data_IF_801350641362
#
_entry.id   IF_801350641362
#
_cell.length_a   1.000
_cell.length_b   1.000
_cell.length_c   1.000
_cell.angle_alpha   90.00
_cell.angle_beta   90.00
_cell.angle_gamma   90.00
#
_symmetry.space_group_name_H-M   'P 1'
#
loop_
_entity.id
_entity.type
_entity.pdbx_description
1 polymer ?
#
# COMPACT_ATOMS: atom_id res chain seq x y z
N UNK A 1 -27.63 45.21 -61.97
CA UNK A 1 -27.13 44.38 -62.25
C UNK A 1 -25.86 44.68 -61.18
N UNK A 2 -26.30 43.81 -59.95
CA UNK A 2 -25.31 43.79 -59.17
C UNK A 2 -24.73 42.78 -59.03
N UNK A 3 -23.11 42.49 -58.94
CA UNK A 3 -22.57 41.22 -58.36
C UNK A 3 -22.13 41.19 -57.03
N UNK A 4 -22.52 40.63 -56.06
CA UNK A 4 -22.10 40.90 -54.79
C UNK A 4 -21.40 39.81 -55.13
N UNK A 5 -19.89 40.36 -54.06
CA UNK A 5 -18.97 39.55 -53.85
C UNK A 5 -19.00 38.32 -52.91
N UNK A 6 -18.60 37.75 -52.98
CA UNK A 6 -18.28 36.38 -52.14
C UNK A 6 -17.11 35.81 -51.42
N UNK A 7 -16.17 36.67 -50.85
CA UNK A 7 -15.05 36.61 -50.91
C UNK A 7 -14.43 36.79 -49.11
N UNK A 8 -16.06 36.78 -48.32
CA UNK A 8 -15.61 36.83 -47.49
C UNK A 8 -15.44 35.58 -46.13
N UNK A 9 -15.60 34.02 -46.46
CA UNK A 9 -15.76 33.32 -45.75
C UNK A 9 -14.85 32.20 -45.85
N UNK A 10 -13.48 32.33 -46.78
CA UNK A 10 -12.64 31.51 -46.87
C UNK A 10 -11.21 32.05 -45.80
N UNK A 11 -11.36 33.01 -45.98
CA UNK A 11 -10.65 33.95 -44.48
C UNK A 11 -10.87 33.57 -43.14
N UNK A 12 -11.91 33.92 -42.98
CA UNK A 12 -12.27 33.08 -41.61
C UNK A 12 -11.99 32.23 -40.64
N UNK A 13 -12.17 30.46 -42.01
CA UNK A 13 -11.69 30.08 -41.66
C UNK A 13 -10.52 29.60 -41.38
N UNK A 14 -9.71 30.06 -42.14
CA UNK A 14 -7.93 29.83 -42.21
C UNK A 14 -7.70 30.63 -40.84
N UNK A 15 -8.15 31.60 -40.32
CA UNK A 15 -7.59 32.48 -39.16
C UNK A 15 -8.08 31.41 -37.76
N UNK A 16 -9.55 30.96 -38.28
CA UNK A 16 -9.68 30.20 -36.66
C UNK A 16 -8.83 29.14 -36.90
N UNK A 17 -8.38 28.26 -38.30
CA UNK A 17 -7.51 26.79 -38.30
C UNK A 17 -5.59 27.75 -37.61
N UNK A 18 -5.60 28.65 -38.01
CA UNK A 18 -4.37 28.83 -37.53
C UNK A 18 -4.75 29.50 -36.33
N UNK A 19 -5.53 29.69 -35.62
CA UNK A 19 -5.51 29.92 -33.90
C UNK A 19 -5.54 28.77 -33.05
N UNK A 20 -6.22 27.68 -33.66
CA UNK A 20 -6.61 26.45 -33.30
C UNK A 20 -5.00 25.86 -33.35
N UNK A 21 -4.36 26.14 -34.21
CA UNK A 21 -3.00 25.32 -34.71
C UNK A 21 -1.82 26.05 -33.45
N UNK A 22 -1.97 27.42 -33.09
CA UNK A 22 -1.31 28.05 -32.36
C UNK A 22 -1.52 27.69 -30.83
N UNK A 23 -2.94 27.66 -30.44
CA UNK A 23 -3.23 27.32 -29.36
C UNK A 23 -2.95 25.60 -29.06
N UNK A 24 -2.88 24.80 -29.69
CA UNK A 24 -2.55 23.46 -29.29
C UNK A 24 -0.71 23.27 -29.10
N UNK A 25 -0.36 23.87 -30.31
CA UNK A 25 1.20 24.36 -30.32
C UNK A 25 1.51 24.85 -29.23
N UNK A 26 0.89 25.84 -28.42
CA UNK A 26 1.50 26.78 -27.00
C UNK A 26 1.12 25.36 -25.95
N UNK A 27 -0.19 24.69 -25.86
CA UNK A 27 -0.18 23.42 -24.70
C UNK A 27 0.41 22.77 -24.95
N UNK A 28 0.95 21.60 -26.37
CA UNK A 28 1.81 21.01 -26.36
C UNK A 28 2.89 21.44 -25.85
N UNK A 29 3.84 22.55 -26.25
CA UNK A 29 4.98 23.38 -25.66
C UNK A 29 5.08 23.74 -24.02
N UNK A 30 3.74 24.40 -23.23
CA UNK A 30 3.48 24.11 -21.64
C UNK A 30 3.81 22.68 -21.14
N UNK A 31 2.91 21.77 -21.97
CA UNK A 31 3.23 20.42 -21.50
C UNK A 31 4.33 19.42 -21.41
N UNK A 32 4.75 20.22 -22.70
CA UNK A 32 6.55 20.10 -22.77
C UNK A 32 7.57 20.09 -21.68
N UNK A 33 7.38 21.53 -21.69
CA UNK A 33 7.95 22.44 -20.98
C UNK A 33 7.61 22.00 -19.31
N UNK A 34 6.57 22.03 -18.90
CA UNK A 34 5.98 21.35 -17.75
C UNK A 34 6.64 20.27 -17.09
N UNK A 35 6.86 19.40 -17.89
CA UNK A 35 7.27 17.83 -17.82
C UNK A 35 9.32 17.82 -17.61
N UNK A 36 9.75 18.66 -18.13
CA UNK A 36 10.99 18.85 -18.28
C UNK A 36 11.43 19.81 -16.97
N UNK A 37 10.25 20.72 -16.40
CA UNK A 37 10.78 21.67 -15.28
C UNK A 37 10.08 20.80 -13.75
N UNK A 38 9.30 20.02 -14.10
CA UNK A 38 8.86 19.15 -13.31
C UNK A 38 9.63 17.76 -12.98
N UNK A 39 10.17 17.57 -13.66
CA UNK A 39 10.89 16.49 -14.03
C UNK A 39 10.81 15.06 -14.49
N UNK A 40 10.28 15.00 -15.28
CA UNK A 40 9.86 13.89 -15.76
C UNK A 40 11.36 13.44 -15.69
N UNK A 41 11.75 13.30 -14.79
CA UNK A 41 12.52 12.39 -14.04
C UNK A 41 12.06 10.54 -14.42
N UNK A 42 12.51 10.53 -15.41
CA UNK A 42 12.28 8.82 -15.49
C UNK A 42 13.03 8.22 -14.12
N UNK A 43 12.77 7.93 -13.06
CA UNK A 43 12.97 6.87 -12.00
C UNK A 43 13.43 5.78 -12.75
N UNK A 44 14.33 6.18 -13.57
CA UNK A 44 15.30 5.10 -14.00
C UNK A 44 15.43 4.65 -12.36
N UNK A 45 14.95 3.35 -12.18
CA UNK A 45 15.23 2.73 -11.23
C UNK A 45 16.87 2.47 -10.55
N UNK A 46 16.92 3.77 -9.37
CA UNK A 46 18.13 4.18 -9.16
C UNK A 46 18.43 3.22 -8.40
N UNK A 47 19.81 2.57 -8.82
CA UNK A 47 20.56 1.07 -8.06
C UNK A 47 20.13 2.21 -6.91
N UNK A 48 19.68 1.41 -5.63
CA UNK A 48 20.16 1.87 -4.43
C UNK A 48 21.31 1.43 -3.98
N UNK A 49 22.26 2.39 -4.01
CA UNK A 49 23.59 2.36 -2.98
C UNK A 49 23.55 1.66 -1.72
N UNK A 50 24.34 0.79 -1.20
CA UNK A 50 24.33 0.38 0.00
C UNK A 50 25.20 1.26 0.32
N UNK A 51 25.00 2.54 1.34
CA UNK A 51 25.33 3.60 2.12
C UNK A 51 24.53 4.64 2.80
N UNK A 52 24.85 5.56 3.59
CA UNK A 52 24.34 5.97 4.22
C UNK A 52 23.09 7.00 3.50
N UNK A 53 24.01 7.73 2.35
CA UNK A 53 23.12 8.42 1.09
C UNK A 53 21.36 7.78 0.50
N UNK A 54 22.08 6.57 0.24
CA UNK A 54 21.26 5.75 -0.51
C UNK A 54 19.96 5.00 0.93
N UNK A 55 20.48 5.36 2.08
CA UNK A 55 19.42 4.83 3.20
C UNK A 55 18.60 5.97 3.75
N UNK A 56 19.57 7.44 3.37
CA UNK A 56 18.42 8.38 3.90
C UNK A 56 17.34 8.75 2.64
N UNK A 57 17.68 8.21 1.05
CA UNK A 57 16.49 8.75 0.15
C UNK A 57 15.83 7.29 0.65
N UNK A 58 15.81 6.45 0.74
CA UNK A 58 14.78 5.16 1.26
C UNK A 58 13.87 5.94 2.59
N UNK A 59 14.79 6.27 4.06
CA UNK A 59 14.04 6.41 5.40
C UNK A 59 12.79 7.57 5.03
N UNK A 60 13.61 8.88 4.06
CA UNK A 60 12.29 9.91 4.02
C UNK A 60 11.72 9.41 2.55
N UNK A 61 11.61 8.22 2.00
CA UNK A 61 11.07 8.40 0.92
C UNK A 61 10.13 7.23 0.37
N UNK A 62 10.90 6.05 -0.15
CA UNK A 62 9.76 4.15 -0.62
C UNK A 62 9.74 3.79 1.11
N UNK A 63 10.64 4.15 2.17
CA UNK A 63 10.75 3.40 3.10
C UNK A 63 9.48 4.08 4.18
N UNK A 64 8.89 5.26 3.81
CA UNK A 64 8.21 6.06 4.84
C UNK A 64 8.73 6.02 6.11
N UNK A 65 9.59 6.15 6.67
CA UNK A 65 9.95 5.70 8.29
C UNK A 65 9.27 6.66 8.80
N UNK A 66 9.97 8.33 8.61
CA UNK A 66 10.00 9.31 8.69
C UNK A 66 8.11 9.43 9.18
N UNK A 67 7.39 8.93 8.81
CA UNK A 67 5.87 8.79 9.39
C UNK A 67 5.72 8.44 10.77
N UNK A 68 6.73 7.81 11.59
CA UNK A 68 6.53 7.24 12.50
C UNK A 68 7.47 7.36 13.07
N UNK A 69 9.15 7.21 12.57
CA UNK A 69 10.29 8.16 13.33
C UNK A 69 10.64 9.39 13.26
N UNK A 70 11.04 10.58 13.78
CA UNK A 70 12.24 11.34 13.71
C UNK A 70 13.53 11.23 13.63
N UNK A 71 14.71 11.97 13.02
CA UNK A 71 15.94 12.35 13.29
C UNK A 71 16.53 13.83 13.66
N UNK A 72 16.49 13.59 14.81
CA UNK A 72 16.50 15.31 15.08
C UNK A 72 14.97 15.84 15.49
N UNK A 73 14.97 16.59 15.05
CA UNK A 73 13.81 18.00 14.59
C UNK A 73 13.16 17.64 13.06
N UNK A 74 13.73 17.12 12.75
CA UNK A 74 12.40 16.39 11.01
C UNK A 74 11.93 14.80 11.44
N UNK A 75 10.61 15.01 11.11
CA UNK A 75 9.83 14.00 10.97
C UNK A 75 9.10 13.63 12.12
N UNK A 76 8.57 12.72 12.43
CA UNK A 76 7.28 12.21 13.56
C UNK A 76 7.91 10.61 14.65
N UNK A 77 8.08 11.66 15.67
CA UNK A 77 8.30 10.29 16.73
C UNK A 77 7.44 9.75 17.68
N UNK A 78 6.07 10.08 17.05
CA UNK A 78 4.55 10.09 17.96
C UNK A 78 4.58 8.78 17.70
N UNK A 79 4.72 7.49 17.23
CA UNK A 79 4.02 6.19 16.66
C UNK A 79 5.59 5.55 16.76
N UNK A 80 6.88 6.10 16.79
CA UNK A 80 7.98 5.55 16.83
C UNK A 80 9.24 6.23 17.12
N UNK A 81 10.16 5.57 17.87
CA UNK A 81 11.24 6.57 18.74
C UNK A 81 12.14 7.74 17.40
N UNK A 82 12.37 8.44 18.37
CA UNK A 82 13.50 9.72 17.26
C UNK A 82 14.93 8.67 16.93
N UNK A 83 15.66 8.49 16.25
CA UNK A 83 16.53 8.15 15.72
C UNK A 83 18.03 9.28 15.82
N UNK A 84 17.73 10.39 15.89
CA UNK A 84 18.72 11.05 15.98
C UNK A 84 19.13 11.28 17.34
N UNK A 85 19.73 12.68 17.36
CA UNK A 85 20.07 12.85 19.02
C UNK A 85 18.68 14.11 19.53
N UNK A 86 17.41 13.74 20.34
CA UNK A 86 16.91 14.48 20.40
C UNK A 86 16.12 14.32 22.21
N UNK A 87 16.17 15.91 22.85
CA UNK A 87 16.24 15.98 23.86
C UNK A 87 16.28 15.10 25.52
N UNK A 88 15.96 14.82 26.63
CA UNK A 88 16.88 13.78 27.41
C UNK A 88 16.16 12.52 27.03
N UNK A 89 15.09 12.18 26.65
CA UNK A 89 14.93 10.83 25.97
C UNK A 89 15.35 9.82 25.43
N UNK A 90 16.55 10.97 24.39
CA UNK A 90 17.14 10.62 23.11
C UNK A 90 18.16 11.07 23.44
N UNK A 91 18.88 11.15 24.81
CA UNK A 91 20.27 12.04 24.52
C UNK A 91 21.29 11.15 23.64
N UNK A 92 21.50 9.80 23.21
CA UNK A 92 22.36 9.43 22.28
C UNK A 92 21.11 8.93 21.11
N UNK A 93 21.77 9.75 19.77
CA UNK A 93 21.50 9.05 18.27
C UNK A 93 21.37 7.04 18.33
N UNK A 94 20.78 6.37 17.41
CA UNK A 94 20.69 4.83 17.21
C UNK A 94 22.00 4.78 16.84
N UNK A 95 22.56 5.57 16.18
CA UNK A 95 23.91 4.54 15.49
C UNK A 95 25.23 4.56 17.16
N UNK A 96 24.88 5.34 18.05
CA UNK A 96 25.21 4.77 19.52
C UNK A 96 24.21 3.78 20.30
N UNK A 97 23.21 4.00 20.42
CA UNK A 97 22.12 3.36 21.24
C UNK A 97 21.86 1.55 20.76
N UNK A 98 22.32 1.91 19.29
CA UNK A 98 22.72 0.27 19.08
C UNK A 98 23.53 -0.74 19.62
N UNK A 99 24.71 -0.05 20.05
CA UNK A 99 25.87 -0.91 21.32
C UNK A 99 25.07 -1.38 22.19
N UNK A 100 24.62 -0.49 22.87
CA UNK A 100 23.56 -0.95 24.35
C UNK A 100 22.48 -1.42 23.86
N UNK A 101 21.62 -1.43 22.97
CA UNK A 101 20.94 -2.26 22.75
C UNK A 101 21.05 -3.69 22.38
N UNK A 102 22.30 -4.04 21.53
CA UNK A 102 22.84 -5.32 20.66
C UNK A 102 23.54 -6.18 22.26
N UNK A 103 24.16 -5.01 23.46
CA UNK A 103 24.18 -5.57 24.47
C UNK A 103 23.04 -6.48 25.36
N UNK A 104 22.10 -5.81 25.39
CA UNK A 104 20.76 -5.85 26.30
C UNK A 104 19.87 -7.03 25.30
N UNK A 105 20.23 -7.38 24.07
CA UNK A 105 19.83 -8.64 23.16
C UNK A 105 20.37 -9.56 23.63
N UNK A 106 21.83 -9.26 23.86
CA UNK A 106 22.62 -10.53 23.98
C UNK A 106 22.94 -10.96 25.52
N UNK A 107 22.25 -10.29 26.40
CA UNK A 107 22.19 -10.87 28.27
C UNK A 107 20.76 -11.94 27.91
N UNK A 108 19.78 -11.05 26.76
CA UNK A 108 18.58 -11.47 27.11
C UNK A 108 18.10 -13.01 26.53
N UNK A 109 18.80 -13.21 25.15
CA UNK A 109 18.91 -14.42 24.20
C UNK A 109 19.71 -14.98 24.37
N UNK A 110 20.75 -14.46 25.35
CA UNK A 110 22.07 -15.75 25.46
C UNK A 110 23.07 -15.75 24.14
N UNK A 111 23.06 -15.54 22.80
CA UNK A 111 23.31 -15.18 21.96
C UNK A 111 24.49 -14.09 21.49
N UNK A 112 25.53 -13.78 20.63
CA UNK A 112 26.32 -12.77 20.84
C UNK A 112 25.53 -11.64 19.29
N UNK A 113 25.06 -10.60 19.79
CA UNK A 113 24.58 -9.03 19.07
C UNK A 113 25.50 -8.45 19.02
N UNK A 114 25.71 -8.02 17.73
CA UNK A 114 26.87 -6.84 17.40
C UNK A 114 25.89 -5.43 16.83
N UNK A 115 25.88 -4.38 17.17
CA UNK A 115 25.21 -3.47 17.27
C UNK A 115 24.30 -3.25 15.71
N UNK A 116 25.03 -3.94 14.15
CA UNK A 116 24.60 -4.40 13.24
C UNK A 116 23.24 -5.32 13.03
N UNK A 117 23.30 -6.44 13.96
CA UNK A 117 22.49 -7.55 14.50
C UNK A 117 21.44 -6.79 15.18
N UNK A 118 21.69 -5.93 15.79
CA UNK A 118 20.12 -5.57 16.52
C UNK A 118 19.57 -4.69 15.73
N UNK A 119 20.21 -3.50 14.58
CA UNK A 119 19.60 -2.99 14.00
C UNK A 119 18.73 -3.46 12.50
N UNK A 120 19.36 -5.00 12.21
CA UNK A 120 18.45 -5.86 11.38
C UNK A 120 17.28 -6.86 12.26
N UNK A 121 17.57 -7.21 13.31
CA UNK A 121 16.33 -7.82 14.23
C UNK A 121 15.60 -6.72 14.20
N UNK A 122 15.17 -5.53 14.91
CA UNK A 122 15.10 -4.40 14.52
C UNK A 122 13.76 -4.24 13.04
N UNK A 123 14.23 -4.51 12.34
CA UNK A 123 13.94 -4.66 11.16
C UNK A 123 12.81 -5.97 11.22
N UNK A 124 13.99 -6.72 10.89
CA UNK A 124 13.15 -8.42 10.67
C UNK A 124 12.18 -8.65 12.11
N UNK A 125 12.36 -7.91 13.14
CA UNK A 125 11.50 -8.26 14.16
C UNK A 125 10.92 -7.68 14.97
N UNK A 126 10.21 -6.22 14.62
CA UNK A 126 10.21 -4.98 15.47
C UNK A 126 9.56 -5.63 16.73
N UNK A 127 9.03 -6.59 16.99
CA UNK A 127 8.11 -6.88 18.43
C UNK A 127 8.90 -6.98 19.11
N UNK A 128 10.21 -7.98 18.64
CA UNK A 128 11.34 -8.50 19.56
C UNK A 128 11.88 -6.91 20.51
N UNK A 129 11.96 -6.11 20.59
CA UNK A 129 12.50 -4.70 21.36
C UNK A 129 11.48 -4.13 20.77
N UNK A 130 10.27 -3.20 22.06
CA UNK A 130 9.90 -2.24 22.35
C UNK A 130 10.27 -1.00 22.45
N UNK A 131 10.22 0.08 22.65
CA UNK A 131 10.81 1.24 23.33
C UNK A 131 9.85 1.20 23.98
N UNK A 132 10.80 1.78 25.54
CA UNK A 132 9.11 2.31 26.40
C UNK A 132 8.71 3.43 26.05
N UNK A 133 7.31 3.26 26.59
CA UNK A 133 6.07 4.33 26.44
C UNK A 133 5.51 4.49 24.54
N UNK A 134 6.26 3.53 23.77
CA UNK A 134 5.63 2.98 22.18
C UNK A 134 4.62 1.91 22.29
N UNK A 135 4.07 1.60 21.55
CA UNK A 135 3.19 0.36 21.01
C UNK A 135 4.04 -0.61 20.11
N UNK A 136 3.62 -1.71 19.94
CA UNK A 136 3.96 -2.66 18.99
C UNK A 136 3.50 -2.28 18.16
N UNK A 137 3.84 -1.19 16.96
CA UNK A 137 3.02 -1.33 15.69
C UNK A 137 4.13 -1.12 14.80
N UNK A 138 5.38 -1.32 14.62
CA UNK A 138 6.04 -1.15 13.40
C UNK A 138 5.83 -1.78 12.57
N UNK A 139 5.33 -1.67 11.49
CA UNK A 139 5.12 -2.51 10.09
C UNK A 139 6.42 -3.11 9.81
N UNK A 140 6.58 -4.05 8.97
CA UNK A 140 7.04 -4.58 8.56
C UNK A 140 7.95 -4.47 7.07
N UNK A 141 9.05 -3.89 7.18
CA UNK A 141 9.30 -3.14 5.99
C UNK A 141 9.28 -3.42 4.43
N UNK A 142 9.86 -5.04 4.42
CA UNK A 142 10.42 -5.67 3.63
C UNK A 142 8.97 -6.91 2.83
N UNK A 143 7.73 -5.98 3.65
CA UNK A 143 6.40 -6.70 2.90
C UNK A 143 5.70 -5.91 2.45
N UNK A 144 4.46 -5.71 1.41
CA UNK A 144 3.43 -4.76 0.77
C UNK A 144 2.92 -4.24 2.17
N UNK A 145 2.91 -2.77 1.89
CA UNK A 145 2.26 -2.08 0.66
C UNK A 145 4.19 -1.37 0.86
N UNK A 146 5.39 -1.29 1.16
CA UNK A 146 6.34 -1.04 1.47
C UNK A 146 7.22 -1.82 0.40
N UNK A 147 7.42 -2.89 0.71
CA UNK A 147 7.79 -4.12 0.18
C UNK A 147 9.57 -3.42 -0.23
N UNK A 148 10.34 -2.85 1.06
CA UNK A 148 12.07 -2.99 0.48
C UNK A 148 12.51 -4.43 0.06
N UNK A 149 13.30 -3.91 -0.71
CA UNK A 149 14.55 -5.17 -0.82
C UNK A 149 15.56 -5.41 -0.25
N UNK A 150 16.53 -6.32 0.04
CA UNK A 150 17.42 -6.21 1.12
C UNK A 150 18.55 -5.18 0.52
N UNK A 151 18.27 -5.13 -0.05
CA UNK A 151 19.37 -3.69 -0.94
C UNK A 151 18.97 -2.65 0.28
N UNK A 152 18.11 -2.11 -0.37
CA UNK A 152 17.38 -0.69 0.49
C UNK A 152 17.70 -0.86 1.79
N UNK A 153 17.06 -1.95 2.68
CA UNK A 153 17.32 -2.54 3.90
C UNK A 153 18.43 -2.18 4.52
N UNK A 154 19.71 -2.82 3.79
CA UNK A 154 20.89 -2.54 4.16
C UNK A 154 20.91 -1.07 4.00
N UNK A 155 20.74 -0.22 3.14
CA UNK A 155 20.96 0.86 3.05
C UNK A 155 20.33 1.85 4.03
N UNK A 156 19.11 1.51 4.39
CA UNK A 156 18.53 2.15 5.52
C UNK A 156 19.32 2.18 7.00
N UNK A 157 20.00 0.88 6.94
CA UNK A 157 21.13 0.15 8.31
C UNK A 157 22.12 1.21 8.11
N UNK A 158 22.66 0.99 7.10
CA UNK A 158 23.50 2.37 7.22
C UNK A 158 23.60 3.55 7.41
N UNK A 159 22.52 4.17 6.85
CA UNK A 159 22.04 5.93 7.50
C UNK A 159 21.71 5.60 8.89
N UNK A 160 21.00 4.71 9.73
CA UNK A 160 20.46 4.29 11.12
C UNK A 160 21.83 4.59 11.65
N UNK A 161 23.25 3.36 11.38
CA UNK A 161 25.09 3.50 11.95
C UNK A 161 24.76 4.89 11.53
N UNK A 162 24.77 5.44 10.44
CA UNK A 162 25.28 7.02 10.93
C UNK A 162 24.71 8.27 11.27
N UNK A 163 23.52 7.95 12.25
CA UNK A 163 23.56 8.62 13.27
C UNK A 163 24.14 8.62 14.79
N UNK A 164 25.14 9.48 14.29
CA UNK A 164 26.19 9.19 15.71
C UNK A 164 27.27 8.47 15.89
N UNK A 165 27.00 7.11 15.11
CA UNK A 165 28.00 5.90 15.39
C UNK A 165 28.86 5.25 13.56
N UNK A 166 29.74 5.19 13.36
CA UNK A 166 30.38 4.39 12.15
C UNK A 166 29.07 3.28 11.47
N UNK A 167 29.81 3.72 10.44
CA UNK A 167 29.22 3.15 9.11
C UNK A 167 29.87 1.64 8.97
N UNK A 168 29.25 0.16 9.00
CA UNK A 168 29.98 -0.92 8.85
C UNK A 168 29.15 -1.26 7.69
N UNK A 169 29.49 -1.51 6.94
CA UNK A 169 29.16 -2.02 5.18
C UNK A 169 29.79 -3.58 5.11
N UNK A 170 30.77 -3.29 5.77
CA UNK A 170 31.61 -4.94 6.08
C UNK A 170 30.30 -6.09 7.08
N UNK A 171 30.30 -5.69 7.38
CA UNK A 171 29.39 -6.10 8.82
C UNK A 171 27.73 -6.35 8.26
N UNK A 172 27.10 -5.45 7.01
CA UNK A 172 26.03 -5.94 6.20
C UNK A 172 26.28 -6.65 4.93
N UNK A 173 27.61 -6.89 4.60
CA UNK A 173 27.49 -7.98 3.07
C UNK A 173 28.20 -9.23 4.10
N UNK A 174 28.99 -9.12 5.02
CA UNK A 174 29.15 -10.40 5.47
C UNK A 174 28.68 -10.60 6.99
N UNK A 175 27.63 -10.60 7.22
CA UNK A 175 26.65 -10.07 8.76
C UNK A 175 27.08 -11.66 9.62
N UNK A 176 27.20 -11.77 10.71
CA UNK A 176 27.16 -12.34 11.95
C UNK A 176 26.35 -13.53 11.47
N UNK A 177 26.16 -14.64 12.37
CA UNK A 177 25.42 -15.81 12.48
C UNK A 177 24.01 -15.11 12.69
N UNK A 178 24.13 -14.69 13.28
CA UNK A 178 22.90 -14.15 14.18
C UNK A 178 22.20 -13.09 13.18
N UNK A 179 22.90 -12.05 12.51
CA UNK A 179 22.46 -11.18 10.86
C UNK A 179 21.70 -11.87 10.31
N UNK A 180 23.12 -13.23 9.91
CA UNK A 180 22.48 -13.90 8.33
C UNK A 180 21.22 -14.50 8.64
N UNK A 181 20.87 -15.17 10.00
CA UNK A 181 19.32 -15.63 10.05
C UNK A 181 18.31 -14.91 10.03
N UNK A 182 18.40 -13.51 10.48
CA UNK A 182 17.46 -12.34 10.45
C UNK A 182 17.65 -12.32 9.05
N UNK A 183 18.56 -11.46 8.52
CA UNK A 183 18.40 -11.66 7.05
C UNK A 183 17.24 -12.69 6.24
N UNK A 184 17.86 -14.13 6.40
CA UNK A 184 16.76 -14.81 5.74
C UNK A 184 15.22 -15.03 6.22
N UNK A 185 15.11 -14.74 7.67
CA UNK A 185 13.72 -14.43 7.37
C UNK A 185 13.12 -13.33 7.22
N UNK A 186 13.72 -12.06 6.39
CA UNK A 186 13.49 -11.40 6.00
C UNK A 186 13.07 -11.90 4.77
N UNK A 187 14.13 -12.49 3.76
CA UNK A 187 13.70 -12.96 2.45
C UNK A 187 12.39 -13.74 2.36
N UNK A 188 12.50 -14.44 3.60
CA UNK A 188 11.25 -15.73 3.89
C UNK A 188 9.90 -15.07 3.80
N UNK A 189 9.41 -14.03 5.06
CA UNK A 189 8.59 -13.30 5.09
C UNK A 189 8.02 -12.32 3.85
N UNK A 190 8.97 -11.21 3.24
CA UNK A 190 8.87 -10.88 1.70
C UNK A 190 7.72 -12.06 1.09
N UNK A 191 8.41 -12.77 0.53
CA UNK A 191 7.49 -13.87 -0.11
C UNK A 191 5.66 -14.29 0.56
N UNK A 192 5.80 -14.15 1.91
CA UNK A 192 4.44 -14.68 2.90
C UNK A 192 3.83 -13.53 3.04
N UNK A 193 3.80 -12.25 2.79
CA UNK A 193 3.00 -10.77 3.00
C UNK A 193 3.78 -10.53 4.34
N UNK A 194 4.44 -11.01 5.05
CA UNK A 194 5.18 -10.63 6.03
C UNK A 194 4.78 -9.97 7.37
N UNK A 195 3.39 -10.86 7.36
CA UNK A 195 2.61 -10.01 8.94
C UNK A 195 2.24 -11.40 9.83
N UNK A 196 1.92 -10.97 10.70
CA UNK A 196 1.10 -12.24 11.66
C UNK A 196 -0.12 -12.69 11.79
N UNK A 197 -0.45 -14.52 10.78
CA UNK A 197 -1.44 -14.40 10.39
C UNK A 197 -2.68 -14.88 12.11
N UNK A 198 -2.14 -14.89 12.56
CA UNK A 198 -3.63 -14.89 13.90
C UNK A 198 -3.61 -13.73 14.44
N UNK A 199 -3.03 -12.44 14.42
CA UNK A 199 -3.49 -11.67 14.11
C UNK A 199 -4.31 -10.63 12.89
N UNK A 200 -3.68 -11.42 12.24
CA UNK A 200 -4.64 -11.17 10.76
C UNK A 200 -5.54 -11.54 10.42
N UNK A 201 -6.22 -13.01 11.50
CA UNK A 201 -7.75 -13.66 11.51
C UNK A 201 -8.49 -12.65 12.57
N UNK A 202 -8.21 -12.04 13.68
CA UNK A 202 -8.64 -10.40 14.51
C UNK A 202 -9.30 -9.62 13.42
N UNK A 203 -8.30 -8.76 12.70
CA UNK A 203 -8.05 -8.10 11.52
C UNK A 203 -9.27 -8.67 10.66
N UNK A 204 -9.55 -9.59 9.99
CA UNK A 204 -10.14 -10.59 8.97
C UNK A 204 -11.58 -10.16 9.40
N UNK A 205 -11.62 -10.97 10.84
CA UNK A 205 -12.75 -11.01 11.74
C UNK A 205 -13.52 -9.66 11.82
N UNK A 206 -12.67 -8.63 12.42
CA UNK A 206 -13.17 -7.52 12.71
C UNK A 206 -13.47 -6.38 11.22
N UNK A 207 -13.07 -6.76 10.23
CA UNK A 207 -13.17 -5.48 8.55
C UNK A 207 -13.18 -6.69 7.94
N UNK A 208 -13.52 -7.96 7.45
CA UNK A 208 -13.84 -8.34 6.51
C UNK A 208 -14.73 -9.28 6.31
N UNK A 209 -15.15 -10.55 7.37
CA UNK A 209 -16.04 -11.35 7.39
C UNK A 209 -17.55 -10.84 7.23
N UNK A 210 -17.96 -9.20 7.56
CA UNK A 210 -19.30 -9.50 7.42
C UNK A 210 -19.65 -9.33 5.83
N UNK A 211 -18.79 -9.00 5.14
CA UNK A 211 -18.63 -9.66 3.61
C UNK A 211 -18.24 -10.36 2.69
N UNK A 212 -17.32 -11.20 3.70
CA UNK A 212 -16.46 -12.02 2.68
C UNK A 212 -16.40 -14.04 3.74
N UNK A 213 -16.30 -15.05 3.19
CA UNK A 213 -16.35 -16.09 4.10
C UNK A 213 -15.47 -16.06 3.83
N UNK A 214 -14.98 -17.28 5.08
CA UNK A 214 -13.80 -18.43 4.65
C UNK A 214 -14.11 -19.78 5.45
N UNK A 215 -14.36 -20.87 4.76
CA UNK A 215 -14.36 -22.20 5.37
C UNK A 215 -16.01 -22.19 5.72
N UNK A 216 -17.01 -21.90 5.25
CA UNK A 216 -18.15 -21.39 5.38
C UNK A 216 -19.06 -20.54 6.90
N UNK A 217 -17.65 -19.75 7.19
CA UNK A 217 -18.07 -18.60 8.34
C UNK A 217 -17.90 -17.27 7.66
N UNK A 218 -18.78 -16.55 7.54
CA UNK A 218 -18.68 -15.03 7.07
C UNK A 218 -19.83 -15.04 5.93
N UNK A 219 -20.04 -13.65 5.79
CA UNK A 219 -20.98 -13.03 4.80
C UNK A 219 -20.59 -13.69 3.12
N UNK A 220 -21.64 -13.69 2.65
CA UNK A 220 -21.52 -13.55 0.83
C UNK A 220 -21.61 -12.68 0.18
N UNK A 221 -21.29 -11.44 0.34
CA UNK A 221 -21.48 -10.33 -0.02
C UNK A 221 -20.58 -10.39 -1.41
N UNK A 222 -19.22 -10.86 -0.87
CA UNK A 222 -18.31 -10.25 -1.33
C UNK A 222 -17.75 -12.05 -1.85
N UNK A 223 -16.67 -11.75 -2.71
CA UNK A 223 -16.39 -13.23 -3.07
C UNK A 223 -15.75 -14.45 -1.49
N UNK A 224 -16.05 -15.67 -1.99
CA UNK A 224 -15.38 -16.55 -1.01
C UNK A 224 -13.86 -16.93 -1.18
N UNK A 225 -13.33 -16.58 0.09
CA UNK A 225 -11.85 -16.24 0.64
C UNK A 225 -11.12 -17.68 0.62
N UNK A 226 -11.89 -18.54 0.84
CA UNK A 226 -11.34 -20.26 1.65
C UNK A 226 -10.01 -20.53 0.45
N UNK A 227 -10.18 -20.00 -0.67
CA UNK A 227 -8.57 -19.97 -1.35
C UNK A 227 -8.09 -19.32 -2.26
N UNK A 228 -8.06 -17.77 -0.98
CA UNK A 228 -7.38 -17.12 -1.24
C UNK A 228 -5.79 -17.02 -1.53
N UNK A 229 -5.15 -17.78 -1.18
CA UNK A 229 -3.62 -18.17 -1.38
C UNK A 229 -3.50 -18.70 -2.79
N UNK A 230 -4.26 -19.58 -3.74
CA UNK A 230 -4.30 -19.51 -5.06
C UNK A 230 -4.42 -18.40 -6.13
N UNK A 231 -5.12 -17.28 -5.42
CA UNK A 231 -4.73 -16.12 -5.89
C UNK A 231 -3.78 -15.15 -6.19
N UNK A 232 -3.06 -15.29 -4.49
CA UNK A 232 -1.55 -15.08 -4.64
C UNK A 232 -1.23 -13.52 -4.70
N UNK A 233 -0.49 -13.37 -3.43
CA UNK A 233 -0.51 -12.13 -2.68
C UNK A 233 -0.70 -10.71 -3.36
N UNK A 234 0.34 -10.52 -4.68
CA UNK A 234 -0.07 -9.26 -5.53
C UNK A 234 -1.55 -9.03 -5.70
N UNK A 235 -2.39 -10.05 -6.30
CA UNK A 235 -3.36 -9.89 -6.32
C UNK A 235 -4.54 -9.23 -5.45
N UNK A 236 -4.35 -10.17 -4.44
CA UNK A 236 -4.67 -9.80 -3.10
C UNK A 236 -4.44 -8.30 -2.29
N UNK A 237 -3.50 -8.29 -2.44
CA UNK A 237 -3.08 -6.58 -1.94
C UNK A 237 -3.53 -5.75 -3.38
N UNK A 238 -3.43 -6.18 -3.97
CA UNK A 238 -4.32 -4.92 -5.31
C UNK A 238 -6.46 -5.11 -4.97
N UNK A 239 -6.42 -5.99 -4.40
CA UNK A 239 -7.80 -5.76 -4.34
C UNK A 239 -8.71 -5.46 -3.57
N UNK A 240 -7.72 -5.41 -2.27
CA UNK A 240 -8.57 -4.61 -0.90
C UNK A 240 -7.92 -3.50 -1.28
N UNK A 241 -6.56 -2.69 -1.66
CA UNK A 241 -6.34 -1.38 -2.37
C UNK A 241 -6.76 -0.67 -3.12
N UNK A 242 -7.40 -1.22 -4.28
CA UNK A 242 -8.18 -0.78 -5.07
C UNK A 242 -9.12 -1.69 -5.68
N UNK A 243 -10.57 -1.94 -4.71
CA UNK A 243 -11.46 -3.40 -4.96
C UNK A 243 -12.05 -3.08 -6.46
N UNK A 244 -11.86 -1.43 -6.98
CA UNK A 244 -13.02 -1.32 -8.39
C UNK A 244 -12.00 -1.67 -9.31
N UNK A 245 -10.61 -2.49 -9.10
CA UNK A 245 -9.62 -2.03 -10.42
C UNK A 245 -9.87 -3.56 -10.74
N UNK A 246 -10.28 -4.12 -10.27
CA UNK A 246 -10.23 -5.93 -11.05
C UNK A 246 -10.81 -6.55 -10.21
N UNK A 247 -12.72 -6.66 -10.56
CA UNK A 247 -13.69 -7.30 -10.28
C UNK A 247 -13.63 -8.62 -10.27
N UNK A 248 -13.85 -9.35 -9.50
CA UNK A 248 -14.37 -10.90 -9.71
C UNK A 248 -15.19 -11.06 -10.11
N UNK A 249 -15.58 -12.20 -11.75
CA UNK A 249 -17.21 -12.18 -11.71
C UNK A 249 -17.96 -12.64 -11.04
N UNK A 250 -19.04 -11.89 -11.40
CA UNK A 250 -19.96 -12.27 -10.66
C UNK A 250 -20.37 -11.08 -9.63
N UNK A 251 -19.51 -9.98 -8.95
CA UNK A 251 -19.52 -9.00 -7.98
C UNK A 251 -19.41 -7.92 -8.77
N UNK A 252 -19.73 -7.60 -10.14
CA UNK A 252 -20.00 -6.59 -10.59
C UNK A 252 -21.13 -5.75 -9.99
N UNK A 253 -20.76 -4.32 -9.96
CA UNK A 253 -21.77 -3.24 -9.39
C UNK A 253 -22.50 -2.93 -10.38
N UNK A 254 -23.89 -3.02 -10.16
CA UNK A 254 -25.40 -2.22 -10.82
C UNK A 254 -25.43 -1.04 -10.39
N UNK A 255 -26.30 -0.27 -11.32
CA UNK A 255 -26.91 1.13 -11.16
C UNK A 255 -28.23 0.54 -11.29
N UNK A 256 -29.23 0.49 -10.49
CA UNK A 256 -30.79 0.29 -11.12
C UNK A 256 -31.39 1.48 -11.25
N UNK A 257 -31.96 2.05 -11.80
CA UNK A 257 -33.02 3.24 -11.75
C UNK A 257 -34.32 2.92 -12.13
N UNK A 258 -35.08 2.98 -11.21
CA UNK A 258 -37.06 2.61 -11.39
C UNK A 258 -37.65 3.22 -11.87
N UNK A 259 -39.21 3.08 -12.37
CA UNK A 259 -39.68 3.72 -13.00
C UNK A 259 -40.47 5.25 -11.82
N UNK A 260 -40.09 4.99 -11.01
CA UNK A 260 -40.63 6.07 -9.87
C UNK A 260 -39.03 7.13 -9.34
N UNK A 261 -38.27 6.92 -10.18
CA UNK A 261 -36.86 7.59 -10.16
C UNK A 261 -35.85 6.83 -8.69
N UNK A 262 -36.20 6.22 -8.10
CA UNK A 262 -35.46 5.28 -6.94
C UNK A 262 -34.20 4.63 -7.41
N UNK A 263 -32.80 4.98 -7.23
CA UNK A 263 -31.83 4.37 -7.26
C UNK A 263 -30.95 3.27 -6.28
N UNK A 264 -31.09 2.21 -6.66
CA UNK A 264 -30.40 1.23 -5.75
C UNK A 264 -28.83 0.73 -6.71
N UNK A 265 -28.08 1.02 -5.81
CA UNK A 265 -27.02 0.03 -6.35
C UNK A 265 -26.68 -0.82 -5.69
N UNK A 266 -25.69 -2.17 -6.13
CA UNK A 266 -25.47 -3.09 -5.36
C UNK A 266 -24.68 -3.99 -6.19
N UNK A 267 -24.84 -5.47 -5.57
CA UNK A 267 -24.47 -6.52 -6.59
C UNK A 267 -26.07 -6.78 -7.02
N UNK A 268 -25.84 -7.44 -8.47
CA UNK A 268 -26.91 -8.29 -8.81
C UNK A 268 -26.92 -9.62 -8.63
N UNK A 269 -27.78 -10.11 -7.66
CA UNK A 269 -28.14 -11.51 -7.13
C UNK A 269 -28.81 -12.05 -7.73
N UNK A 270 -30.22 -11.69 -8.45
CA UNK A 270 -30.81 -12.40 -8.98
C UNK A 270 -31.19 -11.53 -10.33
N UNK A 271 -31.62 -12.23 -11.51
CA UNK A 271 -31.65 -11.75 -12.92
C UNK A 271 -32.76 -12.85 -13.66
N UNK A 272 -34.18 -12.64 -13.66
CA UNK A 272 -35.25 -13.65 -14.33
C UNK A 272 -36.30 -12.54 -14.90
N UNK A 273 -36.71 -13.57 -15.62
CA UNK A 273 -38.42 -13.29 -16.03
C UNK A 273 -38.58 -11.95 -15.21
N UNK A 274 -39.46 -11.95 -13.89
CA UNK A 274 -39.79 -11.65 -12.74
C UNK A 274 -39.65 -10.09 -12.36
N UNK A 275 -38.31 -10.24 -12.10
CA UNK A 275 -37.02 -9.19 -11.55
C UNK A 275 -35.42 -9.34 -11.46
N UNK A 276 -35.34 -8.48 -10.85
CA UNK A 276 -33.94 -8.67 -10.47
C UNK A 276 -33.74 -8.15 -8.66
N UNK A 277 -32.90 -9.14 -8.18
CA UNK A 277 -32.53 -8.67 -6.80
C UNK A 277 -31.23 -7.54 -7.01
N UNK A 278 -31.15 -6.95 -6.33
CA UNK A 278 -29.67 -5.93 -5.83
C UNK A 278 -29.40 -5.64 -4.77
N UNK A 279 -28.54 -6.68 -3.87
CA UNK A 279 -27.44 -6.58 -2.75
C UNK A 279 -26.67 -6.05 -3.13
N UNK A 280 -27.25 -4.45 -1.67
CA UNK A 280 -26.25 -3.57 -1.12
C UNK A 280 -24.81 -3.81 -0.90
N UNK A 281 -23.94 -2.82 -0.17
CA UNK A 281 -22.83 -3.27 0.48
C UNK A 281 -23.27 -3.59 1.74
N UNK A 282 -24.66 -2.77 2.36
CA UNK A 282 -24.94 -3.56 3.48
C UNK A 282 -25.30 -4.90 3.55
N UNK A 283 -25.83 -5.84 2.68
CA UNK A 283 -26.18 -6.93 2.70
C UNK A 283 -27.79 -7.06 2.55
N UNK A 284 -28.71 -5.78 2.37
CA UNK A 284 -29.60 -5.52 2.25
C UNK A 284 -29.74 -5.49 0.58
N UNK A 285 -31.25 -7.05 0.22
CA UNK A 285 -31.28 -7.54 -0.92
C UNK A 285 -32.60 -6.64 -0.91
N UNK A 286 -32.51 -5.37 -1.90
CA UNK A 286 -33.31 -4.81 -2.62
C UNK A 286 -34.27 -5.83 -4.31
N UNK A 287 -35.37 -6.10 -4.00
CA UNK A 287 -36.01 -6.86 -5.31
C UNK A 287 -36.44 -5.57 -6.02
N UNK A 288 -36.76 -5.65 -7.10
CA UNK A 288 -37.58 -4.77 -8.24
C UNK A 288 -37.57 -6.03 -9.72
N UNK A 289 -39.38 -5.39 -9.62
CA UNK A 289 -39.89 -6.06 -10.19
C UNK A 289 -39.49 -5.83 -12.05
N UNK A 290 -39.27 -6.46 -12.50
CA UNK A 290 -39.11 -6.41 -14.35
C UNK A 290 -39.58 -5.26 -15.17
N UNK A 291 -41.09 -5.02 -14.66
CA UNK A 291 -42.21 -4.02 -15.31
C UNK A 291 -41.44 -2.50 -14.50
N UNK A 292 -41.18 -2.34 -13.44
CA UNK A 292 -40.47 -1.26 -12.96
C UNK A 292 -39.29 -0.73 -13.13
N UNK A 293 -38.40 -1.06 -13.91
CA UNK A 293 -37.16 -1.01 -14.47
C UNK A 293 -37.19 -0.09 -15.03
N UNK A 294 -36.79 1.38 -15.40
CA UNK A 294 -36.58 2.23 -16.09
C UNK A 294 -35.23 1.77 -16.62
N UNK A 295 -34.03 1.63 -16.30
CA UNK A 295 -32.28 1.78 -16.52
C UNK A 295 -31.89 0.80 -15.35
N UNK A 296 -30.85 -0.35 -16.28
CA UNK A 296 -29.72 -0.82 -14.98
C UNK A 296 -28.77 -0.68 -16.10
N UNK A 297 -27.54 -0.27 -15.43
CA UNK A 297 -26.09 0.22 -16.05
C UNK A 297 -25.17 -0.55 -14.88
N UNK A 298 -24.42 -1.54 -16.00
CA UNK A 298 -23.06 -2.37 -15.30
C UNK A 298 -21.93 -1.03 -14.96
N UNK A 299 -21.32 -0.62 -13.66
CA UNK A 299 -20.18 -0.08 -13.41
C UNK A 299 -18.99 -0.45 -13.08
N UNK A 300 -18.02 -0.90 -13.84
CA UNK A 300 -16.65 -1.24 -14.19
C UNK A 300 -15.77 -0.57 -13.17
N UNK A 301 -15.88 0.35 -13.00
CA UNK A 301 -15.42 1.51 -12.31
C UNK A 301 -15.61 1.71 -10.68
N UNK A 302 -16.87 0.81 -10.44
CA UNK A 302 -17.17 1.07 -8.92
C UNK A 302 -17.48 -0.61 -7.98
N UNK A 303 -16.93 -0.82 -7.02
CA UNK A 303 -16.93 -1.91 -6.34
C UNK A 303 -18.03 -1.95 -5.19
N UNK A 304 -18.50 -2.94 -4.87
CA UNK A 304 -19.13 -2.48 -3.19
C UNK A 304 -17.81 -2.57 -2.12
N UNK A 305 -16.99 -3.52 -2.02
CA UNK A 305 -16.03 -3.26 -1.57
C UNK A 305 -15.94 -1.87 -1.60
N UNK A 306 -15.58 -1.49 -0.16
CA UNK A 306 -15.19 0.40 0.56
C UNK A 306 -13.80 0.49 -0.16
N UNK A 307 -13.63 1.87 -1.23
CA UNK A 307 -12.63 1.89 -1.38
C UNK A 307 -11.51 2.49 0.24
N UNK A 308 -12.34 2.85 0.80
CA UNK A 308 -11.83 3.73 2.21
C UNK A 308 -11.38 2.57 3.15
N UNK A 309 -11.47 1.49 2.97
CA UNK A 309 -11.27 -0.13 4.18
C UNK A 309 -9.51 0.03 4.39
N UNK A 310 -9.04 0.55 3.33
CA UNK A 310 -7.09 0.59 3.91
C UNK A 310 -6.97 1.95 4.46
N UNK A 311 -7.89 2.93 4.50
CA UNK A 311 -7.93 3.92 5.96
C UNK A 311 -8.31 3.80 6.99
N UNK A 312 -9.01 2.70 7.55
CA UNK A 312 -9.92 2.13 8.66
C UNK A 312 -8.81 1.16 9.33
N UNK A 313 -7.58 0.85 8.82
CA UNK A 313 -6.91 -0.13 9.10
C UNK A 313 -5.28 0.03 9.26
N UNK A 314 -4.53 -0.31 10.40
CA UNK A 314 -3.51 0.29 10.12
C UNK A 314 -2.65 -0.33 8.98
N UNK A 315 -1.07 0.19 9.40
CA UNK A 315 -0.13 -0.81 7.77
C UNK A 315 0.17 -2.16 8.38
N UNK A 316 0.40 -2.35 9.66
CA UNK A 316 0.21 -3.65 10.54
C UNK A 316 -0.70 -4.46 10.50
N UNK A 317 -2.25 -4.24 10.18
CA UNK A 317 -2.98 -5.16 10.46
C UNK A 317 -3.37 -5.09 8.88
N UNK A 318 -2.93 -4.45 7.76
CA UNK A 318 -3.29 -4.92 6.55
C UNK A 318 -1.83 -6.46 6.18
N UNK A 319 -0.58 -5.65 6.55
CA UNK A 319 0.09 -6.71 6.83
C UNK A 319 -0.31 -8.52 7.38
N UNK A 320 -0.69 -8.33 8.29
CA UNK A 320 -1.64 -9.43 9.18
C UNK A 320 -2.54 -10.26 8.39
N UNK A 321 -3.35 -9.34 7.85
CA UNK A 321 -4.55 -9.58 7.23
C UNK A 321 -4.24 -10.85 5.74
N UNK A 322 -3.27 -9.95 5.39
CA UNK A 322 -2.43 -10.36 4.01
C UNK A 322 -2.03 -12.22 4.00
N UNK A 323 -1.11 -12.40 5.50
CA UNK A 323 -0.70 -13.19 6.00
C UNK A 323 -1.63 -14.07 6.25
N UNK A 324 -2.65 -14.27 6.85
CA UNK A 324 -4.03 -14.74 7.47
C UNK A 324 -4.30 -15.52 5.87
N UNK A 325 -4.98 -14.45 4.91
CA UNK A 325 -5.50 -14.88 3.78
C UNK A 325 -4.18 -15.40 2.81
N UNK A 326 -3.37 -15.57 3.17
CA UNK A 326 -2.21 -16.39 2.36
C UNK A 326 -2.32 -17.55 3.02
N UNK A 327 -2.69 -18.04 4.12
CA UNK A 327 -2.93 -19.58 4.66
C UNK A 327 -3.70 -19.64 3.72
N UNK A 328 -4.90 -19.44 3.65
CA UNK A 328 -6.29 -20.11 2.60
C UNK A 328 -6.08 -20.50 2.08
N UNK A 329 -5.87 -21.86 1.47
CA UNK A 329 -5.29 -22.75 0.62
C UNK A 329 -6.17 -23.51 -0.15
N UNK A 330 -7.94 -23.59 0.11
CA UNK A 330 -8.93 -24.04 -0.06
C UNK A 330 -8.53 -25.61 0.26
N UNK A 331 -9.71 -26.39 -0.07
CA UNK A 331 -9.59 -27.80 0.35
C UNK A 331 -8.71 -28.37 -1.18
N UNK A 332 -8.27 -29.59 -1.15
CA UNK A 332 -7.42 -30.25 -1.63
C UNK A 332 -8.55 -31.09 -2.54
#
# INVERSE_FOLDING_TARGET
MSTASESGSSNAVGKVFIFLLIALGTFLWIGYAVTELTGGEKVAASVVEVGPEGGETIFWGKGRCFTCHSVGDRGSAVRGPNQGQFGEKFAQPIGVRSIERAAARSAETGLEYNRTDYLIESLANPGAFVVEGYKNEMAIVFAPPISLSLVEIKAVISYLQSQGGDVDLEALDNPSEVGAAFFAKIMAASAAGGGDPDAGLVVFEDNCMECHMIADEGGDIGPDLSAAAKIGLKLIEESITRPAKTITPGYETFEVIAQDGRKTVGIKTRDDADGIDITKATGEVVTIARADIKEITQDDNKSVMPEDLIEAITVKDFQDVLAYLMLQKGEE
#
